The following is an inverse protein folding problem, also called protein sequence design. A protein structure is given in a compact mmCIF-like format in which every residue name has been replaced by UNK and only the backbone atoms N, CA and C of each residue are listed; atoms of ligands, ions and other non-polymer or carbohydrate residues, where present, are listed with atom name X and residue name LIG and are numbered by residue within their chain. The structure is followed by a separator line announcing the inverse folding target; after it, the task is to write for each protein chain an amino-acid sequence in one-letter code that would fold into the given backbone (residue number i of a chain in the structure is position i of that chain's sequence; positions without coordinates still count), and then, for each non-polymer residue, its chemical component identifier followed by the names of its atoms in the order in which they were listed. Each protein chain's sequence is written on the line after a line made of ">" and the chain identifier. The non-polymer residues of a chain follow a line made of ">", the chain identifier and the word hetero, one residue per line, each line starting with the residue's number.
data_IF_262218357204
#
_entry.id   IF_262218357204
#
_cell.length_a   1.000
_cell.length_b   1.000
_cell.length_c   1.000
_cell.angle_alpha   90.00
_cell.angle_beta   90.00
_cell.angle_gamma   90.00
#
_symmetry.space_group_name_H-M   'P 1'
#
loop_
_entity.id
_entity.type
_entity.pdbx_description
1 polymer ?
#
# COMPACT_ATOMS: atom_id res chain seq x y z
N UNK A 1 -15.41 -40.69 -29.62
CA UNK A 1 -15.62 -39.53 -30.51
C UNK A 1 -17.03 -39.06 -30.03
N UNK A 2 -18.24 -39.79 -29.31
CA UNK A 2 -19.58 -39.34 -28.89
C UNK A 2 -19.10 -38.48 -27.69
N UNK A 3 -18.50 -38.66 -26.90
CA UNK A 3 -18.06 -38.11 -25.44
C UNK A 3 -17.75 -36.46 -25.78
N UNK A 4 -17.15 -36.76 -26.28
CA UNK A 4 -16.19 -35.10 -26.42
C UNK A 4 -17.26 -33.97 -26.80
N UNK A 5 -18.58 -34.68 -27.92
CA UNK A 5 -19.39 -33.86 -28.09
C UNK A 5 -20.53 -33.78 -27.17
N UNK A 6 -20.92 -33.96 -26.07
CA UNK A 6 -21.29 -34.28 -25.29
C UNK A 6 -20.77 -33.25 -24.50
N UNK A 7 -19.52 -33.21 -23.79
CA UNK A 7 -18.76 -32.25 -22.77
C UNK A 7 -18.98 -30.72 -23.17
N UNK A 8 -18.50 -30.79 -25.20
CA UNK A 8 -18.36 -29.45 -25.19
C UNK A 8 -20.23 -28.47 -25.02
N UNK A 9 -20.73 -29.04 -26.06
CA UNK A 9 -22.40 -28.98 -25.58
C UNK A 9 -22.76 -28.83 -23.88
N UNK A 10 -22.47 -28.99 -23.21
CA UNK A 10 -22.89 -29.02 -21.36
C UNK A 10 -21.95 -28.00 -21.45
N UNK A 11 -20.55 -27.81 -21.48
CA UNK A 11 -19.87 -26.32 -21.52
C UNK A 11 -20.42 -25.35 -22.36
N UNK A 12 -21.35 -25.24 -23.37
CA UNK A 12 -21.92 -24.33 -23.67
C UNK A 12 -22.96 -24.31 -23.50
N UNK A 13 -23.98 -24.64 -23.32
CA UNK A 13 -24.89 -24.62 -22.06
C UNK A 13 -24.74 -23.88 -20.95
N UNK A 14 -23.58 -24.39 -20.04
CA UNK A 14 -23.56 -23.62 -18.52
C UNK A 14 -22.69 -22.17 -18.99
N UNK A 15 -22.27 -22.08 -19.83
CA UNK A 15 -21.51 -20.40 -20.50
C UNK A 15 -22.95 -19.55 -20.90
N UNK A 16 -24.13 -20.34 -21.27
CA UNK A 16 -25.13 -19.19 -21.65
C UNK A 16 -25.69 -19.16 -20.26
N UNK A 17 -26.03 -19.99 -19.51
CA UNK A 17 -26.62 -19.50 -18.47
C UNK A 17 -25.52 -18.78 -17.17
N UNK A 18 -24.38 -18.49 -17.21
CA UNK A 18 -23.66 -17.53 -16.75
C UNK A 18 -23.44 -16.44 -17.14
N UNK A 19 -23.88 -15.90 -18.53
CA UNK A 19 -23.91 -14.51 -18.95
C UNK A 19 -25.93 -14.00 -19.05
N UNK A 20 -26.87 -14.62 -18.90
CA UNK A 20 -27.91 -14.08 -18.39
C UNK A 20 -28.13 -13.72 -16.89
N UNK A 21 -27.77 -13.04 -16.61
CA UNK A 21 -28.19 -11.86 -15.32
C UNK A 21 -28.97 -11.55 -15.75
N UNK A 22 -30.25 -11.84 -15.49
CA UNK A 22 -32.01 -11.10 -14.76
C UNK A 22 -31.47 -9.63 -14.43
N UNK A 23 -31.80 -8.84 -15.51
CA UNK A 23 -32.34 -7.48 -14.82
C UNK A 23 -32.94 -7.28 -14.21
N UNK A 24 -33.22 -7.51 -12.80
CA UNK A 24 -34.43 -7.04 -11.86
C UNK A 24 -35.43 -6.04 -11.93
N UNK A 25 -35.86 -5.78 -13.00
CA UNK A 25 -37.34 -4.96 -12.88
C UNK A 25 -37.87 -4.06 -11.67
N UNK A 26 -38.05 -2.75 -11.29
CA UNK A 26 -37.81 -2.97 -9.99
C UNK A 26 -38.53 -0.93 -9.91
N UNK A 27 -39.54 -1.14 -10.55
CA UNK A 27 -39.81 0.08 -10.26
C UNK A 27 -39.29 1.64 -9.32
N UNK A 28 -39.58 2.68 -10.09
CA UNK A 28 -39.28 3.84 -9.61
C UNK A 28 -39.51 4.35 -8.00
N UNK A 29 -38.44 4.31 -6.76
CA UNK A 29 -38.64 4.63 -5.60
C UNK A 29 -38.35 6.19 -5.86
N UNK A 30 -38.93 7.50 -5.30
CA UNK A 30 -38.25 8.65 -5.51
C UNK A 30 -37.04 8.79 -4.54
N UNK A 31 -36.00 9.25 -5.82
CA UNK A 31 -34.62 9.67 -5.41
C UNK A 31 -34.59 11.04 -4.22
N UNK A 32 -35.02 10.16 -3.36
CA UNK A 32 -34.48 10.77 -2.18
C UNK A 32 -32.65 11.11 -2.14
N UNK A 33 -31.75 11.81 -2.41
CA UNK A 33 -30.81 12.02 -2.57
C UNK A 33 -30.39 11.73 -0.73
N UNK A 34 -30.11 10.98 -0.24
CA UNK A 34 -29.29 10.29 0.89
C UNK A 34 -27.85 10.02 0.12
N UNK A 35 -27.66 11.24 -0.57
CA UNK A 35 -25.60 11.36 -0.16
C UNK A 35 -25.16 10.49 0.90
N UNK A 36 -24.74 9.48 0.39
CA UNK A 36 -24.17 8.08 1.49
C UNK A 36 -23.49 8.93 2.41
N UNK A 37 -24.17 9.10 3.57
CA UNK A 37 -23.57 9.70 4.97
C UNK A 37 -22.51 8.75 5.60
N UNK A 38 -21.77 8.13 4.59
CA UNK A 38 -21.10 7.51 4.65
C UNK A 38 -19.30 7.61 5.33
N UNK A 39 -18.85 8.59 5.51
CA UNK A 39 -17.60 9.10 6.29
C UNK A 39 -17.75 10.42 6.73
N UNK A 40 -16.95 10.23 8.11
CA UNK A 40 -16.72 11.56 8.66
C UNK A 40 -15.09 11.94 8.43
N UNK A 41 -15.41 13.10 7.62
CA UNK A 41 -13.85 13.64 7.89
C UNK A 41 -13.50 14.20 9.28
N UNK A 42 -12.26 13.84 9.54
CA UNK A 42 -12.04 14.71 10.44
C UNK A 42 -12.31 16.33 10.67
N UNK A 43 -12.72 16.66 11.63
CA UNK A 43 -13.30 18.51 11.90
C UNK A 43 -11.79 19.51 11.50
N UNK A 44 -10.72 18.83 10.67
CA UNK A 44 -9.40 20.02 10.75
C UNK A 44 -9.53 19.91 9.20
N UNK A 45 -10.16 19.24 8.02
CA UNK A 45 -10.61 19.76 6.91
C UNK A 45 -9.97 21.35 6.65
N UNK A 46 -10.75 22.13 7.47
CA UNK A 46 -11.00 23.85 7.12
C UNK A 46 -10.53 24.41 8.00
N UNK A 47 -9.66 24.00 9.39
CA UNK A 47 -9.56 24.44 10.90
C UNK A 47 -7.92 24.65 11.31
N UNK A 48 -7.32 23.36 10.55
CA UNK A 48 -5.94 23.33 11.57
C UNK A 48 -5.10 22.46 10.79
N UNK A 49 -4.40 22.71 9.55
CA UNK A 49 -3.19 21.83 9.04
C UNK A 49 -2.27 20.84 10.45
N UNK A 50 -1.92 21.76 11.11
CA UNK A 50 -1.22 21.48 12.12
C UNK A 50 -1.40 20.02 12.54
N UNK A 51 -2.90 20.35 13.65
CA UNK A 51 -3.55 19.36 14.29
C UNK A 51 -3.61 18.05 13.47
N UNK A 52 -4.34 18.53 11.95
CA UNK A 52 -4.88 16.93 11.55
C UNK A 52 -3.46 16.37 10.88
N UNK A 53 -2.01 17.09 11.03
CA UNK A 53 -0.77 16.17 10.71
C UNK A 53 -0.28 15.38 11.93
N UNK A 54 -0.52 16.00 13.06
CA UNK A 54 -0.36 15.45 13.87
C UNK A 54 -0.78 14.73 14.51
N UNK A 55 -1.94 14.50 14.25
CA UNK A 55 -2.98 12.76 14.70
C UNK A 55 -3.11 12.06 13.48
N UNK A 56 -2.73 12.11 12.52
CA UNK A 56 -2.27 11.46 11.24
C UNK A 56 -1.24 10.74 11.45
N UNK A 57 -0.27 10.77 12.52
CA UNK A 57 0.95 10.17 12.85
C UNK A 57 0.65 8.52 13.07
N UNK A 58 1.20 7.53 12.78
CA UNK A 58 1.33 6.34 12.77
C UNK A 58 2.44 5.68 13.58
N UNK A 59 2.30 5.93 14.52
CA UNK A 59 3.34 5.21 15.52
C UNK A 59 3.80 3.66 15.11
N UNK A 60 3.78 3.11 14.88
CA UNK A 60 4.02 1.74 15.00
C UNK A 60 5.24 1.78 13.90
N UNK A 61 5.25 2.85 12.61
CA UNK A 61 6.61 2.62 11.89
C UNK A 61 7.80 3.63 12.37
N UNK A 62 7.71 4.16 13.42
CA UNK A 62 8.31 4.62 14.41
C UNK A 62 9.10 4.14 15.04
N UNK A 63 8.29 3.26 15.83
CA UNK A 63 8.70 2.57 16.83
C UNK A 63 9.56 1.18 15.85
N UNK A 64 8.73 0.90 15.00
CA UNK A 64 9.71 -0.93 14.16
C UNK A 64 10.68 0.10 13.55
N UNK A 65 10.25 0.84 12.51
CA UNK A 65 11.78 1.27 11.49
C UNK A 65 12.41 2.03 11.69
N UNK A 66 11.98 2.90 13.04
CA UNK A 66 12.61 4.32 13.11
C UNK A 66 12.32 5.51 11.90
N UNK A 67 10.83 5.34 11.11
CA UNK A 67 11.03 5.76 10.01
C UNK A 67 9.37 7.29 10.25
N UNK A 68 9.36 7.85 10.17
CA UNK A 68 7.97 8.94 10.67
C UNK A 68 7.07 8.86 9.11
N UNK A 69 5.31 8.55 9.66
CA UNK A 69 4.80 7.96 9.22
C UNK A 69 3.28 8.28 8.97
N UNK A 70 2.73 9.15 8.36
CA UNK A 70 1.30 9.51 8.20
C UNK A 70 0.16 8.83 7.55
N UNK A 71 -0.64 8.90 7.94
CA UNK A 71 -1.95 8.25 7.17
C UNK A 71 -3.25 9.11 7.36
N UNK A 72 -4.62 8.89 6.03
CA UNK A 72 -5.60 9.60 6.26
C UNK A 72 -6.33 9.36 4.82
N UNK A 73 -7.03 10.29 4.37
CA UNK A 73 -7.82 9.88 3.28
C UNK A 73 -7.74 10.73 2.17
N UNK A 74 -8.20 11.02 0.83
CA UNK A 74 -7.56 12.17 -0.64
C UNK A 74 -9.25 11.79 -0.54
N UNK A 75 -10.03 12.74 -0.48
CA UNK A 75 -11.38 12.62 -0.87
C UNK A 75 -10.76 13.18 -2.62
N UNK A 76 -12.23 11.70 -3.57
CA UNK A 76 -12.01 12.80 -4.89
C UNK A 76 -13.37 13.21 -5.28
N UNK A 77 -14.67 12.82 -4.32
CA UNK A 77 -16.13 13.16 -4.67
C UNK A 77 -16.53 12.55 -3.79
N UNK A 78 -17.63 13.27 -2.94
CA UNK A 78 -18.82 12.62 -1.98
C UNK A 78 -18.84 11.79 -1.76
N UNK A 79 -18.74 10.95 -2.46
CA UNK A 79 -19.15 9.67 -1.88
C UNK A 79 -17.10 8.82 -2.30
N UNK A 80 -16.69 9.37 -2.91
CA UNK A 80 -15.06 8.32 -3.44
C UNK A 80 -13.85 9.03 -2.44
N UNK A 81 -13.02 8.17 -1.98
CA UNK A 81 -11.85 8.47 -0.80
C UNK A 81 -11.15 7.59 -1.08
N UNK A 82 -9.95 8.21 -1.27
CA UNK A 82 -8.54 6.98 -1.19
C UNK A 82 -7.85 6.90 0.15
N UNK A 83 -7.63 5.89 0.48
CA UNK A 83 -6.56 5.51 2.21
C UNK A 83 -4.84 6.18 1.31
N UNK A 84 -4.69 6.60 2.16
CA UNK A 84 -2.76 6.99 1.87
C UNK A 84 -2.36 6.16 3.23
N UNK A 85 -1.23 6.03 3.12
CA UNK A 85 0.17 5.93 3.95
C UNK A 85 1.12 6.28 3.46
N UNK A 86 1.92 7.55 3.96
CA UNK A 86 3.05 8.26 3.82
C UNK A 86 4.37 7.94 4.70
N UNK A 87 5.32 7.07 4.59
CA UNK A 87 6.51 7.19 4.88
C UNK A 87 7.76 8.39 4.39
N UNK A 88 7.83 8.80 5.18
CA UNK A 88 8.61 10.02 4.79
C UNK A 88 10.26 9.40 4.90
N UNK A 89 11.01 9.87 3.39
CA UNK A 89 12.67 9.58 3.89
C UNK A 89 13.63 9.50 5.45
N UNK A 90 14.33 8.81 5.81
CA UNK A 90 15.09 8.82 7.00
C UNK A 90 15.91 10.10 7.04
N UNK A 91 15.58 10.62 8.11
CA UNK A 91 15.85 12.09 8.42
C UNK A 91 17.11 12.73 7.77
N UNK A 92 18.55 11.85 7.26
CA UNK A 92 19.99 12.34 6.89
C UNK A 92 19.84 12.67 5.15
N UNK A 93 18.46 12.05 4.56
CA UNK A 93 18.32 12.38 3.34
C UNK A 93 17.18 13.01 3.38
N UNK A 94 16.35 13.26 3.93
CA UNK A 94 14.96 13.54 3.71
C UNK A 94 14.80 14.96 2.51
N UNK A 95 15.50 15.96 2.89
CA UNK A 95 15.81 16.94 2.07
C UNK A 95 15.74 16.73 0.61
N UNK A 96 16.69 16.00 0.62
CA UNK A 96 17.02 15.74 -1.16
C UNK A 96 16.12 14.45 -1.76
N UNK A 97 15.24 14.07 -1.13
CA UNK A 97 14.42 12.56 -1.20
C UNK A 97 13.12 12.85 -2.64
N UNK A 98 13.10 12.30 -3.24
CA UNK A 98 11.85 12.90 -4.41
C UNK A 98 10.81 12.05 -3.42
N UNK A 99 9.62 12.82 -3.57
CA UNK A 99 8.31 12.39 -3.38
C UNK A 99 7.93 10.83 -4.53
N UNK A 100 7.90 9.76 -4.19
CA UNK A 100 7.32 8.84 -4.42
C UNK A 100 5.82 8.07 -4.36
N UNK A 101 4.88 7.81 -5.40
CA UNK A 101 3.40 7.32 -5.27
C UNK A 101 3.88 5.92 -5.47
N UNK A 102 3.42 5.28 -5.09
CA UNK A 102 3.36 3.56 -5.54
C UNK A 102 1.94 3.31 -5.19
N UNK A 103 1.36 2.45 -6.26
CA UNK A 103 0.10 2.20 -6.76
C UNK A 103 0.65 0.55 -7.05
N UNK A 104 -0.21 -0.03 -5.84
CA UNK A 104 -0.34 -1.72 -6.21
C UNK A 104 -1.39 -2.46 -7.67
N UNK A 105 -0.56 -3.08 -8.46
CA UNK A 105 -1.61 -3.47 -9.52
C UNK A 105 -2.75 -4.65 -9.39
N UNK A 106 -3.18 -4.92 -10.61
CA UNK A 106 -4.52 -5.38 -10.41
C UNK A 106 -5.84 -5.24 -10.49
N UNK A 107 -6.64 -5.42 -10.60
CA UNK A 107 -7.97 -4.58 -10.11
C UNK A 107 -8.83 -4.98 -9.00
N UNK A 108 -8.47 -3.96 -7.96
CA UNK A 108 -9.35 -3.95 -6.45
C UNK A 108 -7.87 -4.24 -5.82
N UNK A 109 -6.90 -4.49 -5.78
CA UNK A 109 -6.05 -5.09 -5.09
C UNK A 109 -5.36 -3.67 -4.27
N UNK A 110 -5.03 -4.02 -2.90
CA UNK A 110 -4.43 -2.58 -1.75
C UNK A 110 -3.07 -2.54 -1.74
N UNK A 111 -2.85 -1.06 -2.21
CA UNK A 111 -1.17 -0.85 -2.24
C UNK A 111 -0.47 -1.17 -0.78
N UNK A 112 -1.46 -1.68 0.36
CA UNK A 112 -0.87 -1.69 1.44
C UNK A 112 -0.45 -2.91 1.30
N UNK A 113 -0.28 -4.16 0.44
CA UNK A 113 0.56 -5.12 -0.33
C UNK A 113 1.84 -5.25 -0.03
N UNK A 114 2.26 -3.75 -1.25
CA UNK A 114 3.56 -3.19 -1.75
C UNK A 114 4.36 -3.01 0.02
N UNK A 115 3.83 -1.92 0.42
CA UNK A 115 4.11 -1.64 1.82
C UNK A 115 4.44 -2.72 2.74
N UNK A 116 3.72 -3.75 2.60
CA UNK A 116 4.61 -4.88 4.04
C UNK A 116 5.08 -5.81 3.86
N UNK A 117 4.77 -6.23 1.82
CA UNK A 117 5.67 -7.16 1.09
C UNK A 117 6.88 -7.52 0.19
N UNK A 118 6.75 -5.94 -0.42
CA UNK A 118 7.84 -5.57 -1.46
C UNK A 118 8.82 -4.55 -0.84
N UNK A 119 8.63 -3.37 -1.02
CA UNK A 119 9.75 -2.37 -1.04
C UNK A 119 9.22 -1.50 0.51
N UNK A 120 8.12 -1.38 1.37
CA UNK A 120 7.84 -0.61 2.22
C UNK A 120 8.94 -0.65 3.45
N UNK A 121 8.94 -0.11 4.22
CA UNK A 121 9.98 0.04 5.68
C UNK A 121 10.08 -1.00 6.78
N UNK A 122 8.24 -1.68 6.73
CA UNK A 122 7.79 -2.63 7.78
C UNK A 122 7.42 -3.81 7.11
N UNK A 123 8.20 -4.82 7.21
CA UNK A 123 6.79 -6.17 6.80
C UNK A 123 6.27 -7.01 7.69
N UNK A 124 5.86 -7.71 7.36
CA UNK A 124 5.12 -8.92 8.72
C UNK A 124 5.64 -9.95 8.31
N UNK A 125 5.62 -10.68 9.61
CA UNK A 125 6.49 -11.82 9.80
C UNK A 125 5.99 -12.99 9.52
N UNK A 126 6.75 -13.91 9.47
CA UNK A 126 5.82 -15.49 9.12
C UNK A 126 5.02 -15.84 9.85
N UNK A 127 4.86 -15.91 11.20
CA UNK A 127 4.13 -15.71 12.00
C UNK A 127 2.99 -15.26 11.81
N UNK A 128 2.63 -13.98 11.08
CA UNK A 128 1.43 -13.24 10.46
C UNK A 128 1.27 -12.43 11.65
N UNK A 129 1.61 -12.58 12.97
CA UNK A 129 1.96 -11.83 13.98
C UNK A 129 2.39 -10.52 14.58
N UNK A 130 3.46 -10.30 13.81
CA UNK A 130 4.77 -9.40 14.28
C UNK A 130 4.86 -8.88 12.87
N UNK A 131 5.44 -7.61 13.37
CA UNK A 131 5.90 -6.55 12.33
C UNK A 131 6.90 -6.74 12.59
N UNK A 132 7.85 -6.08 11.65
CA UNK A 132 9.32 -6.01 11.59
C UNK A 132 10.13 -4.98 10.51
N UNK A 133 11.32 -4.28 10.90
CA UNK A 133 11.64 -3.90 10.27
C UNK A 133 11.90 -4.31 8.81
N UNK A 134 11.89 -4.17 7.67
CA UNK A 134 12.44 -4.86 6.58
C UNK A 134 13.77 -4.04 6.11
N UNK A 135 14.64 -4.95 6.51
CA UNK A 135 16.06 -4.56 6.70
C UNK A 135 16.51 -4.44 5.28
N UNK A 136 17.02 -3.17 5.01
CA UNK A 136 17.76 -3.41 3.53
C UNK A 136 19.15 -4.24 3.70
N UNK A 137 19.06 -4.67 2.71
CA UNK A 137 20.29 -5.85 2.38
C UNK A 137 21.98 -5.11 2.40
N UNK A 138 21.95 -4.46 1.89
CA UNK A 138 23.38 -3.45 1.82
C UNK A 138 23.68 -3.29 3.24
N UNK A 139 22.76 -3.04 4.83
CA UNK A 139 23.05 -2.45 6.08
C UNK A 139 23.02 -4.28 6.31
N UNK A 140 22.60 -5.25 6.00
CA UNK A 140 23.34 -6.72 6.84
C UNK A 140 24.07 -6.98 6.28
N UNK A 141 24.90 -6.87 5.52
CA UNK A 141 26.26 -7.05 5.10
C UNK A 141 26.81 -6.54 5.89
N UNK A 142 27.19 -5.31 6.26
CA UNK A 142 28.08 -4.08 7.04
C UNK A 142 28.15 -4.66 8.91
N UNK A 143 27.02 -5.46 8.85
CA UNK A 143 27.00 -6.20 10.47
C UNK A 143 27.52 -7.64 10.66
N UNK A 144 28.05 -8.37 9.44
CA UNK A 144 28.65 -9.66 9.24
C UNK A 144 29.69 -9.61 8.85
N UNK A 145 30.75 -8.95 8.87
CA UNK A 145 31.66 -8.43 9.03
C UNK A 145 32.63 -8.28 10.21
N UNK A 146 33.28 -8.96 10.68
CA UNK A 146 33.91 -9.05 11.69
C UNK A 146 34.79 -8.14 11.47
N UNK A 147 35.19 -6.80 12.99
CA UNK A 147 36.11 -5.92 13.29
C UNK A 147 37.06 -6.78 13.09
N UNK A 148 37.70 -6.58 11.93
CA UNK A 148 38.95 -6.80 11.60
C UNK A 148 39.43 -5.36 12.41
N UNK A 149 40.46 -5.44 12.92
CA UNK A 149 41.32 -4.50 13.72
C UNK A 149 42.31 -3.96 12.53
N UNK A 150 42.48 -1.80 12.83
CA UNK A 150 42.81 -1.69 11.58
C UNK A 150 44.42 -2.04 11.35
N UNK A 151 44.27 -2.10 9.92
CA UNK A 151 45.33 -2.11 8.83
C UNK A 151 44.92 -0.61 8.15
N UNK A 152 46.27 0.22 8.34
CA UNK A 152 46.16 1.32 7.65
C UNK A 152 46.53 1.05 5.93
N UNK A 153 45.75 2.55 5.12
CA UNK A 153 45.88 3.25 4.24
C UNK A 153 46.77 2.73 3.07
N UNK A 154 45.91 2.54 2.39
CA UNK A 154 46.78 3.23 0.75
C UNK A 154 45.64 3.55 -0.47
N UNK A 155 44.94 4.80 -0.44
CA UNK A 155 44.53 5.49 -1.90
C UNK A 155 44.88 4.63 -2.94
N UNK A 156 43.83 4.24 -4.01
CA UNK A 156 43.66 4.16 -5.02
C UNK A 156 42.12 4.51 -5.61
N UNK A 157 42.15 6.05 -6.37
CA UNK A 157 40.88 6.69 -7.09
C UNK A 157 40.03 5.35 -7.61
N UNK A 158 39.04 5.08 -8.20
CA UNK A 158 37.95 5.09 -9.11
C UNK A 158 36.46 5.27 -9.04
N UNK A 159 36.16 6.62 -9.55
CA UNK A 159 35.29 6.99 -10.31
C UNK A 159 34.70 6.09 -10.94
N UNK A 160 33.45 5.46 -10.75
CA UNK A 160 32.42 4.90 -11.71
C UNK A 160 31.27 5.60 -11.64
N UNK A 161 30.61 5.97 -12.59
CA UNK A 161 29.51 6.63 -12.94
C UNK A 161 28.25 5.82 -12.63
#
# INVERSE_FOLDING_TARGET
>A
MKFLRLVTVVFALLATICVVKPDADGNGAPSRETASTGMFFSPYLNTSIHEAVNKSKVKIFKEIANVDAYSGYISLSTQSHLFFLLTKAPKKKRDSAPLLLWLYGGPGKSSMWAQFLENGPVGIERDRRSLQEKRNPSRACKRHLPRSTSRRRTQHNQKLY
#
